data_IF_095623999494
#
_entry.id   IF_095623999494
#
_cell.length_a   1.000
_cell.length_b   1.000
_cell.length_c   1.000
_cell.angle_alpha   90.00
_cell.angle_beta   90.00
_cell.angle_gamma   90.00
#
_symmetry.space_group_name_H-M   'P 1'
#
loop_
_entity.id
_entity.type
_entity.pdbx_description
1 polymer ?
#
# COMPACT_ATOMS: atom_id res chain seq x y z
N UNK A 1 26.16 22.38 15.05
CA UNK A 1 25.99 21.26 13.87
C UNK A 1 27.49 20.91 13.65
N UNK A 2 27.41 19.35 14.31
CA UNK A 2 28.63 18.65 14.32
C UNK A 2 28.85 18.31 12.74
N UNK A 3 29.86 19.22 12.00
CA UNK A 3 30.67 18.70 10.10
C UNK A 3 31.44 17.79 10.89
N UNK A 4 31.59 16.48 9.99
CA UNK A 4 32.63 15.26 10.13
C UNK A 4 32.86 15.10 8.60
N UNK A 5 34.10 14.68 8.52
CA UNK A 5 34.58 14.14 7.34
C UNK A 5 33.85 12.74 7.07
N UNK A 6 33.59 12.08 5.94
CA UNK A 6 32.76 10.98 5.53
C UNK A 6 34.44 10.21 4.89
N UNK A 7 34.10 9.20 5.25
CA UNK A 7 35.35 8.23 5.66
C UNK A 7 34.97 6.92 4.54
N UNK A 8 34.07 6.45 4.77
CA UNK A 8 33.32 5.73 4.45
C UNK A 8 31.96 5.80 3.90
N UNK A 9 31.63 6.07 2.28
CA UNK A 9 30.03 6.40 2.23
C UNK A 9 28.82 5.25 1.88
N UNK A 10 29.41 4.26 2.05
CA UNK A 10 28.71 2.93 2.72
C UNK A 10 28.25 2.76 3.69
N UNK A 11 28.99 3.08 4.82
CA UNK A 11 28.80 3.17 6.11
C UNK A 11 27.93 4.51 6.39
N UNK A 12 28.06 5.55 5.98
CA UNK A 12 27.08 6.90 6.03
C UNK A 12 25.63 6.46 5.63
N UNK A 13 25.25 5.71 4.22
CA UNK A 13 24.38 5.61 3.73
C UNK A 13 23.51 4.33 4.66
N UNK A 14 24.10 3.62 5.40
CA UNK A 14 24.21 2.44 5.82
C UNK A 14 23.40 2.62 7.39
N UNK A 15 24.03 3.92 7.56
CA UNK A 15 23.51 4.51 9.24
C UNK A 15 22.38 5.58 8.71
N UNK A 16 22.56 6.23 7.96
CA UNK A 16 21.82 7.59 7.38
C UNK A 16 19.79 6.45 6.90
N UNK A 17 20.27 5.33 6.35
CA UNK A 17 18.57 4.67 6.05
C UNK A 17 17.79 4.32 7.05
N UNK A 18 18.20 3.77 8.18
CA UNK A 18 17.28 3.38 9.16
C UNK A 18 16.48 4.71 9.32
N UNK A 19 17.12 5.81 9.56
CA UNK A 19 16.72 6.65 10.15
C UNK A 19 15.49 7.67 9.19
N UNK A 20 15.90 7.65 7.90
CA UNK A 20 15.13 8.25 6.84
C UNK A 20 14.05 7.29 6.52
N UNK A 21 13.89 5.80 6.97
CA UNK A 21 12.97 4.89 6.47
C UNK A 21 12.44 4.17 7.68
N UNK A 22 12.13 5.33 8.81
CA UNK A 22 11.40 4.45 10.21
C UNK A 22 10.09 5.13 9.93
N UNK A 23 9.44 5.55 9.27
CA UNK A 23 8.19 5.86 9.26
C UNK A 23 7.58 4.96 8.71
N UNK A 24 8.24 4.40 8.14
CA UNK A 24 7.63 3.05 6.36
C UNK A 24 7.81 1.91 7.68
N UNK A 25 8.72 1.86 8.45
CA UNK A 25 8.71 0.16 8.90
C UNK A 25 7.71 0.79 10.20
N UNK A 26 7.35 1.97 11.02
CA UNK A 26 6.29 1.80 11.61
C UNK A 26 4.79 1.67 10.83
N UNK A 27 4.92 2.18 9.66
CA UNK A 27 3.98 1.42 8.60
C UNK A 27 3.44 0.29 8.18
N UNK A 28 4.45 -0.68 7.71
CA UNK A 28 4.82 -1.69 7.39
C UNK A 28 3.89 -2.74 8.71
N UNK A 29 4.56 -2.18 10.09
CA UNK A 29 4.11 -3.04 11.10
C UNK A 29 2.61 -3.07 11.57
N UNK A 30 2.13 -1.75 10.90
CA UNK A 30 1.03 -1.54 11.33
C UNK A 30 -0.12 -2.19 10.53
N UNK A 31 0.25 -1.86 9.11
CA UNK A 31 -0.45 -2.64 7.96
C UNK A 31 -0.57 -4.33 8.35
N UNK A 32 0.84 -4.96 9.33
CA UNK A 32 0.99 -6.43 9.10
C UNK A 32 0.02 -6.82 10.13
N UNK A 33 -0.03 -6.19 11.06
CA UNK A 33 -0.90 -5.72 12.47
C UNK A 33 -2.41 -6.05 11.82
N UNK A 34 -2.88 -5.14 11.74
CA UNK A 34 -4.03 -4.95 10.57
C UNK A 34 -4.76 -6.34 9.83
N UNK A 35 -3.22 -6.23 8.97
CA UNK A 35 -3.50 -7.76 7.93
C UNK A 35 -4.21 -9.12 9.08
N UNK A 36 -3.06 -9.52 10.22
CA UNK A 36 -3.69 -10.15 10.93
C UNK A 36 -4.75 -10.37 11.77
N UNK A 37 -5.14 -9.30 12.17
CA UNK A 37 -6.52 -8.79 12.70
C UNK A 37 -7.28 -9.32 11.92
N UNK A 38 -7.32 -8.98 10.44
CA UNK A 38 -8.76 -9.40 9.50
C UNK A 38 -9.03 -10.53 9.29
N UNK A 39 -7.23 -11.46 9.28
CA UNK A 39 -7.18 -12.77 8.90
C UNK A 39 -7.88 -14.10 10.26
N UNK A 40 -7.53 -13.24 11.34
CA UNK A 40 -7.89 -13.70 12.47
C UNK A 40 -9.56 -13.59 12.73
N UNK A 41 -9.98 -12.81 12.02
CA UNK A 41 -11.83 -12.31 11.48
C UNK A 41 -12.27 -13.01 10.57
N UNK A 42 -11.90 -13.89 9.87
CA UNK A 42 -12.05 -14.70 8.83
C UNK A 42 -13.28 -13.24 7.74
N UNK A 43 -12.24 -12.04 7.69
CA UNK A 43 -12.85 -11.15 6.74
C UNK A 43 -12.69 -11.25 5.45
N UNK A 44 -13.36 -11.06 4.11
CA UNK A 44 -13.26 -11.39 2.57
C UNK A 44 -12.03 -10.50 2.56
N UNK A 45 -11.61 -10.82 1.46
CA UNK A 45 -10.50 -10.39 0.94
C UNK A 45 -10.53 -8.78 0.66
N UNK A 46 -11.53 -8.59 -0.12
CA UNK A 46 -11.98 -6.96 -0.04
C UNK A 46 -12.18 -6.20 0.93
N UNK A 47 -12.86 -6.91 2.18
CA UNK A 47 -13.00 -6.19 3.56
C UNK A 47 -11.79 -5.63 3.81
N UNK A 48 -10.94 -7.07 4.04
CA UNK A 48 -9.22 -6.92 4.56
C UNK A 48 -8.61 -5.42 3.47
N UNK A 49 -8.70 -5.74 2.34
CA UNK A 49 -8.16 -4.40 1.52
C UNK A 49 -9.00 -3.14 1.70
N UNK A 50 -10.15 -3.29 2.12
CA UNK A 50 -10.26 -2.07 2.83
C UNK A 50 -9.81 -1.55 4.04
N UNK A 51 -9.97 -2.10 4.81
CA UNK A 51 -9.66 -2.11 5.97
C UNK A 51 -7.85 -1.59 6.00
N UNK A 52 -7.18 -2.36 4.90
CA UNK A 52 -5.87 -1.93 5.11
C UNK A 52 -5.58 -0.95 4.50
N UNK A 53 -6.11 -0.59 3.68
CA UNK A 53 -6.38 0.97 3.41
C UNK A 53 -7.03 2.35 4.13
N UNK A 54 -8.03 2.20 4.56
CA UNK A 54 -8.38 2.92 5.89
C UNK A 54 -7.06 3.00 6.86
N UNK A 55 -6.53 1.82 7.39
CA UNK A 55 -5.23 2.51 8.20
C UNK A 55 -4.38 2.67 7.86
N UNK A 56 -3.66 2.83 6.33
CA UNK A 56 -2.60 2.80 5.74
C UNK A 56 -3.32 4.76 5.90
N UNK A 57 -4.67 5.08 4.81
CA UNK A 57 -4.75 6.72 4.76
C UNK A 57 -4.73 7.56 6.02
N UNK A 58 -5.22 6.56 7.41
CA UNK A 58 -5.79 7.19 8.39
C UNK A 58 -4.09 7.23 9.02
N UNK A 59 -3.08 6.83 9.38
CA UNK A 59 -1.52 6.42 9.90
C UNK A 59 -0.53 7.12 8.76
N UNK A 60 -0.66 7.38 7.81
CA UNK A 60 0.32 7.77 6.76
C UNK A 60 1.04 9.22 7.58
N UNK A 61 1.68 9.58 7.25
CA UNK A 61 2.21 10.78 7.40
C UNK A 61 2.39 11.84 6.22
N UNK A 62 1.66 12.40 6.52
CA UNK A 62 1.71 13.62 5.04
C UNK A 62 1.96 15.00 5.29
N UNK A 63 2.44 15.97 4.21
CA UNK A 63 2.82 17.37 4.58
C UNK A 63 1.55 17.67 5.03
N UNK A 64 1.41 19.24 5.40
CA UNK A 64 0.17 20.32 6.12
C UNK A 64 -0.58 20.50 4.63
N UNK A 65 0.35 20.91 3.32
CA UNK A 65 -0.43 20.57 2.02
C UNK A 65 -1.26 20.09 1.72
N UNK A 66 -0.29 18.63 1.61
CA UNK A 66 -1.28 17.68 1.17
C UNK A 66 -2.48 17.23 2.00
N UNK A 67 -2.36 17.53 2.84
CA UNK A 67 -3.48 17.14 4.50
C UNK A 67 -4.60 18.07 3.89
N UNK A 68 -4.49 19.58 3.65
CA UNK A 68 -5.42 20.31 3.45
C UNK A 68 -5.98 19.88 2.23
N UNK A 69 -5.09 19.54 1.06
CA UNK A 69 -6.04 18.90 -0.49
C UNK A 69 -6.39 17.76 -0.37
N UNK A 70 -6.13 17.12 0.54
CA UNK A 70 -7.02 15.64 0.69
C UNK A 70 -8.21 16.09 1.62
N UNK A 71 -8.59 16.58 2.62
CA UNK A 71 -9.52 17.16 3.59
C UNK A 71 -10.65 18.58 2.49
N UNK A 72 -10.09 19.26 1.90
CA UNK A 72 -10.56 19.92 0.98
C UNK A 72 -11.55 19.25 0.16
N UNK A 73 -10.82 17.62 -0.68
CA UNK A 73 -11.26 17.39 -1.44
C UNK A 73 -11.05 18.07 -2.86
N UNK A 74 -10.25 18.97 -2.58
CA UNK A 74 -9.37 19.14 -3.85
C UNK A 74 -8.09 18.32 -4.89
N UNK A 75 -8.11 18.32 -5.73
CA UNK A 75 -7.33 17.34 -6.67
C UNK A 75 -5.92 17.74 -6.51
N UNK A 76 -5.32 16.47 -6.23
CA UNK A 76 -3.92 16.66 -6.13
C UNK A 76 -2.72 16.84 -7.55
N UNK A 77 -3.57 16.56 -8.45
CA UNK A 77 -2.59 16.56 -9.59
C UNK A 77 -3.70 17.42 -10.50
N UNK A 78 -3.10 18.48 -11.44
CA UNK A 78 -3.44 19.39 -12.57
C UNK A 78 -3.24 18.82 -13.90
N UNK A 79 -3.94 18.31 -15.35
CA UNK A 79 -3.58 18.07 -16.38
C UNK A 79 -4.24 18.91 -16.90
N UNK A 80 -3.55 19.54 -18.26
CA UNK A 80 -4.10 19.81 -19.50
C UNK A 80 -5.10 18.89 -20.15
N UNK A 81 -4.80 17.65 -20.10
CA UNK A 81 -5.55 16.57 -20.89
C UNK A 81 -6.21 15.91 -19.62
N UNK A 82 -7.64 15.71 -20.32
CA UNK A 82 -8.69 14.92 -19.37
C UNK A 82 -7.82 13.28 -19.95
N UNK A 83 -8.62 12.28 -18.55
CA UNK A 83 -8.74 11.17 -18.72
C UNK A 83 -10.00 10.17 -18.84
N UNK A 84 -9.86 9.39 -19.21
CA UNK A 84 -11.21 8.62 -19.44
C UNK A 84 -10.65 7.12 -19.21
N UNK A 85 -11.15 6.82 -18.13
CA UNK A 85 -10.74 4.91 -18.03
C UNK A 85 -12.07 4.40 -18.52
N UNK A 86 -10.96 3.47 -19.69
CA UNK A 86 -12.09 2.62 -20.63
C UNK A 86 -12.10 1.14 -20.04
N UNK A 87 -13.00 0.42 -19.64
CA UNK A 87 -12.81 -0.42 -18.74
C UNK A 87 -12.70 -1.44 -19.57
N UNK A 88 -11.42 -2.34 -19.98
CA UNK A 88 -11.29 -3.72 -20.88
C UNK A 88 -12.52 -4.84 -20.74
N UNK A 89 -12.71 -4.61 -19.53
CA UNK A 89 -13.89 -5.86 -18.97
C UNK A 89 -15.16 -5.25 -18.22
N UNK A 90 -16.73 -6.03 -18.20
CA UNK A 90 -17.46 -6.05 -17.22
C UNK A 90 -17.10 -6.11 -15.77
N UNK A 91 -16.18 -6.69 -15.56
CA UNK A 91 -15.40 -7.42 -14.31
C UNK A 91 -13.89 -6.50 -14.16
N UNK A 92 -13.78 -5.31 -14.17
CA UNK A 92 -11.88 -5.01 -14.07
C UNK A 92 -11.67 -5.23 -12.68
N UNK A 93 -12.15 -5.35 -11.45
CA UNK A 93 -11.73 -5.42 -10.18
C UNK A 93 -11.83 -7.18 -9.73
N UNK A 94 -10.35 -7.42 -9.88
CA UNK A 94 -10.59 -9.17 -9.45
C UNK A 94 -9.19 -8.90 -8.68
N UNK A 95 -9.74 -9.68 -7.50
CA UNK A 95 -8.49 -10.28 -6.23
C UNK A 95 -8.44 -11.72 -6.60
N UNK A 96 -6.65 -11.94 -6.54
CA UNK A 96 -6.08 -13.61 -6.90
C UNK A 96 -6.84 -13.85 -5.43
N UNK A 97 -7.06 -15.28 -5.64
CA UNK A 97 -7.14 -15.93 -4.57
C UNK A 97 -5.79 -16.13 -3.81
N UNK A 98 -6.42 -16.33 -2.33
CA UNK A 98 -5.20 -16.84 -1.44
C UNK A 98 -3.72 -17.45 -1.98
N UNK A 99 -2.60 -17.34 -1.65
CA UNK A 99 -1.61 -18.62 -1.50
C UNK A 99 -1.48 -19.87 -2.01
N UNK A 100 -2.07 -20.09 -0.65
CA UNK A 100 -2.55 -21.48 -0.29
C UNK A 100 -3.78 -21.84 -1.46
N UNK A 101 -4.45 -21.17 -1.54
CA UNK A 101 -5.91 -21.96 -2.38
C UNK A 101 -5.35 -22.03 -4.17
N UNK A 102 -4.35 -21.18 -4.38
CA UNK A 102 -3.42 -21.22 -5.85
C UNK A 102 -2.32 -21.98 -5.77
N UNK A 103 -1.52 -22.84 -4.80
CA UNK A 103 -0.95 -23.79 -4.91
C UNK A 103 -1.64 -25.21 -4.95
N UNK A 104 -3.14 -25.55 -4.39
CA UNK A 104 -3.61 -26.70 -4.31
C UNK A 104 -4.60 -26.55 -5.64
N UNK A 105 -4.62 -25.71 -6.25
CA UNK A 105 -4.81 -25.36 -8.04
C UNK A 105 -4.41 -26.37 -8.66
N UNK A 106 -5.26 -26.71 -10.19
CA UNK A 106 -4.36 -27.57 -10.78
C UNK A 106 -3.87 -26.04 -11.72
N UNK A 107 -2.49 -26.58 -12.45
CA UNK A 107 -1.84 -25.70 -12.99
C UNK A 107 -2.40 -24.87 -13.86
N UNK A 108 -3.63 -26.14 -15.14
CA UNK A 108 -4.36 -25.25 -16.40
C UNK A 108 -5.70 -24.95 -16.08
N UNK A 109 -5.78 -24.54 -14.47
CA UNK A 109 -6.88 -23.60 -14.24
C UNK A 109 -7.55 -22.47 -14.45
N UNK A 110 -8.12 -21.59 -15.64
CA UNK A 110 -7.99 -20.12 -15.43
C UNK A 110 -8.58 -19.46 -14.39
N UNK A 111 -9.45 -20.39 -13.43
CA UNK A 111 -10.20 -19.59 -12.25
C UNK A 111 -9.00 -19.11 -11.22
N UNK A 112 -8.31 -18.38 -11.43
CA UNK A 112 -7.15 -17.98 -10.66
C UNK A 112 -7.94 -16.11 -9.57
N UNK A 113 -8.83 -16.04 -9.67
CA UNK A 113 -9.71 -14.77 -9.12
C UNK A 113 -10.89 -15.12 -8.58
N UNK A 114 -10.85 -14.07 -7.25
CA UNK A 114 -11.88 -13.95 -6.43
C UNK A 114 -12.65 -13.30 -7.11
N UNK A 115 -13.61 -13.70 -7.79
CA UNK A 115 -14.62 -12.94 -8.14
C UNK A 115 -16.08 -12.46 -7.64
N UNK A 116 -16.38 -11.23 -7.59
CA UNK A 116 -17.49 -10.74 -6.27
C UNK A 116 -18.83 -11.32 -6.67
#
# INVERSE_FOLDING_TARGET
MDIQFVLDPYACAKYLVPYTTKPEREMSLLLEATHKECREGNMSVREEMKQLTCTFFNHRQVSVQEAIYRATKMPLTYSSRGFVFVPAHSNSCKFLKSQNMLKEMDPDDENITCLT
#
